data_IF_807334492219
#
_entry.id   IF_807334492219
#
_cell.length_a   1.000
_cell.length_b   1.000
_cell.length_c   1.000
_cell.angle_alpha   90.00
_cell.angle_beta   90.00
_cell.angle_gamma   90.00
#
_symmetry.space_group_name_H-M   'P 1'
#
loop_
_entity.id
_entity.type
_entity.pdbx_description
1 polymer ?
#
# COMPACT_ATOMS: atom_id res chain seq x y z
N UNK A 1 -30.26 2.91 43.70
CA UNK A 1 -29.24 2.43 43.39
C UNK A 1 -28.82 3.44 41.78
N UNK A 2 -27.79 3.90 42.00
CA UNK A 2 -27.49 4.93 41.29
C UNK A 2 -26.06 4.15 40.92
N UNK A 3 -25.12 5.14 40.07
CA UNK A 3 -24.32 4.63 39.58
C UNK A 3 -23.81 3.03 39.02
N UNK A 4 -23.55 2.28 37.90
CA UNK A 4 -22.72 2.86 36.90
C UNK A 4 -23.19 2.26 35.71
N UNK A 5 -22.83 3.42 34.67
CA UNK A 5 -23.37 3.44 33.41
C UNK A 5 -22.65 4.49 32.50
N UNK A 6 -21.75 5.52 33.37
CA UNK A 6 -21.34 6.38 32.95
C UNK A 6 -19.18 7.07 32.93
N UNK A 7 -19.64 5.65 32.69
CA UNK A 7 -17.82 5.42 32.54
C UNK A 7 -17.11 4.70 30.85
N UNK A 8 -17.91 4.53 30.50
CA UNK A 8 -17.41 3.86 29.10
C UNK A 8 -17.56 5.13 27.89
N UNK A 9 -18.37 6.23 27.99
CA UNK A 9 -18.41 7.54 27.08
C UNK A 9 -17.67 8.48 27.47
N UNK A 10 -17.27 8.42 28.55
CA UNK A 10 -16.50 9.78 28.77
C UNK A 10 -14.91 10.12 29.07
N UNK A 11 -14.45 9.15 28.00
CA UNK A 11 -13.27 9.03 27.14
C UNK A 11 -12.83 9.45 25.75
N UNK A 12 -13.95 9.92 25.25
CA UNK A 12 -13.53 10.49 24.09
C UNK A 12 -14.34 12.19 23.90
N UNK A 13 -13.50 12.61 24.55
CA UNK A 13 -13.12 14.01 24.65
C UNK A 13 -11.93 14.97 24.82
N UNK A 14 -11.13 15.53 23.84
CA UNK A 14 -9.93 16.59 23.72
C UNK A 14 -8.88 15.61 23.71
N UNK A 15 -8.27 15.28 22.66
CA UNK A 15 -6.85 15.22 21.40
C UNK A 15 -7.27 16.63 20.36
N UNK A 16 -6.40 17.98 20.82
CA UNK A 16 -6.48 18.24 19.96
C UNK A 16 -5.59 18.20 18.55
N UNK A 17 -5.73 18.77 17.69
CA UNK A 17 -5.48 18.21 16.20
C UNK A 17 -6.25 16.38 16.19
N UNK A 18 -7.56 16.58 15.76
CA UNK A 18 -7.73 15.25 15.01
C UNK A 18 -7.29 14.39 14.21
N UNK A 19 -6.26 13.47 14.20
CA UNK A 19 -5.70 13.13 13.08
C UNK A 19 -6.93 12.02 12.47
N UNK A 20 -7.51 12.54 11.62
CA UNK A 20 -9.14 12.28 10.90
C UNK A 20 -8.92 11.04 9.81
N UNK A 21 -7.94 10.41 10.29
CA UNK A 21 -6.99 8.96 9.86
C UNK A 21 -6.59 7.96 10.49
N UNK A 22 -7.40 7.18 10.83
CA UNK A 22 -6.51 5.76 12.14
C UNK A 22 -7.05 4.26 10.83
N UNK A 23 -5.87 3.48 10.86
CA UNK A 23 -5.87 2.49 10.34
C UNK A 23 -5.86 1.23 11.82
N UNK A 24 -6.90 0.32 11.89
CA UNK A 24 -6.77 -1.14 12.62
C UNK A 24 -6.93 -1.90 11.39
N UNK A 25 -5.66 -2.58 11.65
CA UNK A 25 -4.89 -4.64 10.93
C UNK A 25 -6.01 -5.27 11.88
N UNK A 26 -6.44 -5.93 11.73
CA UNK A 26 -6.41 -7.23 12.31
C UNK A 26 -6.41 -8.62 11.65
N UNK A 27 -5.85 -8.76 11.93
CA UNK A 27 -5.31 -10.97 11.63
C UNK A 27 -6.55 -11.60 12.32
N UNK A 28 -7.22 -12.14 11.13
CA UNK A 28 -8.10 -13.02 11.18
C UNK A 28 -8.40 -14.26 10.87
N UNK A 29 -8.58 -15.84 11.28
CA UNK A 29 -8.30 -17.11 10.36
C UNK A 29 -9.40 -17.51 9.78
N UNK A 30 -9.05 -17.52 8.90
CA UNK A 30 -9.74 -18.08 7.32
C UNK A 30 -9.55 -19.23 7.02
N UNK A 31 -10.30 -19.85 5.81
CA UNK A 31 -10.63 -20.96 5.34
C UNK A 31 -11.05 -20.72 4.21
N UNK A 32 -10.31 -20.33 3.36
CA UNK A 32 -10.50 -19.65 1.40
C UNK A 32 -9.45 -20.76 0.73
N UNK A 33 -8.62 -20.37 0.02
CA UNK A 33 -7.72 -21.10 -0.55
C UNK A 33 -6.80 -21.89 0.12
N UNK A 34 -6.69 -22.50 1.42
CA UNK A 34 -5.49 -22.40 2.28
C UNK A 34 -6.28 -22.13 4.12
N UNK A 35 -6.52 -23.08 4.51
CA UNK A 35 -6.29 -23.27 6.12
C UNK A 35 -5.50 -22.19 6.87
N UNK A 36 -5.70 -21.21 7.17
CA UNK A 36 -4.59 -19.92 7.54
C UNK A 36 -5.02 -18.67 7.87
N UNK A 37 -5.15 -17.20 7.51
CA UNK A 37 -4.88 -16.21 8.56
C UNK A 37 -4.97 -14.99 7.19
N UNK A 38 -5.98 -14.04 7.25
CA UNK A 38 -5.91 -12.61 6.42
C UNK A 38 -6.10 -11.51 7.37
N UNK A 39 -5.93 -10.47 6.76
CA UNK A 39 -5.30 -9.00 7.11
C UNK A 39 -7.01 -8.67 7.05
N UNK A 40 -7.58 -8.28 7.79
CA UNK A 40 -8.74 -6.64 7.45
C UNK A 40 -8.33 -5.26 8.28
N UNK A 41 -8.87 -5.20 7.58
CA UNK A 41 -8.71 -3.03 7.50
C UNK A 41 -10.20 -2.71 7.74
N UNK A 42 -10.41 -1.84 9.45
CA UNK A 42 -10.85 -1.13 9.80
C UNK A 42 -9.94 0.39 9.63
N UNK A 43 -10.76 1.42 8.48
CA UNK A 43 -10.35 2.53 8.18
C UNK A 43 -11.48 3.88 9.00
N UNK A 44 -10.68 4.45 9.97
CA UNK A 44 -11.58 6.05 9.90
C UNK A 44 -11.01 6.56 8.86
N UNK A 45 -11.61 7.34 8.28
CA UNK A 45 -11.18 9.01 7.71
C UNK A 45 -12.34 9.88 7.55
N UNK A 46 -11.78 10.89 7.42
CA UNK A 46 -12.69 11.98 7.64
C UNK A 46 -13.89 11.95 8.37
N UNK A 47 -14.11 11.21 8.98
CA UNK A 47 -15.25 10.53 9.98
C UNK A 47 -16.06 9.51 9.29
N UNK A 48 -15.59 9.01 7.97
CA UNK A 48 -16.22 7.54 7.74
C UNK A 48 -16.15 6.79 8.22
N UNK A 49 -16.42 5.29 8.61
CA UNK A 49 -15.72 4.08 8.90
C UNK A 49 -15.74 3.20 7.84
N UNK A 50 -15.12 2.91 7.19
CA UNK A 50 -15.22 1.72 6.31
C UNK A 50 -14.11 0.45 6.84
N UNK A 51 -14.49 -0.55 5.94
CA UNK A 51 -13.59 -2.36 6.48
C UNK A 51 -13.94 -2.32 5.50
N UNK A 52 -12.36 -3.10 5.30
CA UNK A 52 -11.53 -3.71 3.74
C UNK A 52 -11.65 -4.72 3.74
N UNK A 53 -12.33 -5.70 3.54
CA UNK A 53 -11.99 -7.77 4.03
C UNK A 53 -10.98 -8.40 3.51
N UNK A 54 -9.96 -9.39 4.24
CA UNK A 54 -8.93 -9.82 3.31
C UNK A 54 -9.28 -10.04 2.39
N UNK A 55 -8.32 -9.96 1.53
CA UNK A 55 -7.64 -10.44 -0.19
C UNK A 55 -8.70 -9.58 -0.68
N UNK A 56 -9.45 -8.17 -0.30
CA UNK A 56 -10.07 -7.39 -1.31
C UNK A 56 -8.97 -6.29 -1.76
N UNK A 57 -8.38 -6.15 -2.53
CA UNK A 57 -7.10 -5.73 -2.78
C UNK A 57 -7.54 -4.73 -3.84
N UNK A 58 -9.05 -4.99 -5.11
CA UNK A 58 -9.18 -3.56 -5.76
C UNK A 58 -9.70 -2.53 -4.10
N UNK A 59 -10.40 -2.92 -3.59
CA UNK A 59 -11.02 -2.06 -2.73
C UNK A 59 -9.94 -0.96 -1.87
N UNK A 60 -9.19 -2.07 -1.31
CA UNK A 60 -7.67 -1.61 -0.65
C UNK A 60 -6.73 -0.06 -1.98
N UNK A 61 -6.84 -0.65 -3.13
CA UNK A 61 -5.93 0.24 -4.03
C UNK A 61 -7.07 1.62 -4.41
N UNK A 62 -8.39 1.33 -4.56
CA UNK A 62 -9.15 1.89 -4.85
C UNK A 62 -8.89 3.31 -3.33
N UNK A 63 -9.20 2.92 -2.16
CA UNK A 63 -8.90 3.50 -0.64
C UNK A 63 -7.51 4.26 -0.92
N UNK A 64 -6.51 3.83 -1.15
CA UNK A 64 -5.41 4.31 -0.83
C UNK A 64 -4.86 4.98 -1.93
N UNK A 65 -5.82 5.38 -3.16
CA UNK A 65 -5.74 6.48 -3.59
C UNK A 65 -6.43 7.53 -3.52
N UNK A 66 -7.06 7.25 -2.65
CA UNK A 66 -8.14 8.47 -1.21
C UNK A 66 -6.99 9.25 -0.68
N UNK A 67 -5.71 8.88 -0.16
CA UNK A 67 -5.02 9.00 1.25
C UNK A 67 -3.83 9.94 0.26
N UNK A 68 -3.95 10.89 1.69
CA UNK A 68 -2.41 11.67 1.49
C UNK A 68 -0.95 10.92 1.87
N UNK A 69 -0.55 11.36 1.52
CA UNK A 69 0.78 10.83 2.00
C UNK A 69 1.11 10.54 3.33
N UNK A 70 0.90 11.36 4.51
CA UNK A 70 1.19 11.03 5.27
C UNK A 70 -0.04 10.28 6.62
N UNK A 71 -0.96 10.03 5.57
CA UNK A 71 -2.12 9.11 5.75
C UNK A 71 -1.32 7.50 4.89
N UNK A 72 -0.71 7.23 4.24
CA UNK A 72 -0.45 6.33 3.25
C UNK A 72 1.16 5.79 4.24
N UNK A 73 2.32 6.72 4.49
CA UNK A 73 3.10 6.52 5.39
C UNK A 73 2.37 5.85 6.96
N UNK A 74 1.31 6.52 7.55
CA UNK A 74 0.99 5.89 8.56
C UNK A 74 0.29 4.45 8.45
N UNK A 75 -0.47 3.94 7.57
CA UNK A 75 -1.19 2.92 7.08
C UNK A 75 0.20 1.66 7.00
N UNK A 76 1.37 2.15 5.91
CA UNK A 76 2.51 1.37 5.90
C UNK A 76 3.01 1.28 7.08
N UNK A 77 3.13 2.04 8.24
CA UNK A 77 3.71 1.55 9.77
C UNK A 77 2.95 0.84 10.14
N UNK A 78 1.51 0.83 10.31
CA UNK A 78 0.18 0.41 10.74
C UNK A 78 1.15 -1.47 10.57
N UNK A 79 1.11 -1.55 8.85
CA UNK A 79 1.72 -2.47 8.62
C UNK A 79 2.74 -3.40 8.80
N UNK A 80 3.37 -2.60 9.28
CA UNK A 80 4.93 -3.01 9.36
C UNK A 80 4.96 -4.09 10.75
N UNK A 81 4.07 -4.03 11.59
CA UNK A 81 3.76 -5.10 12.60
C UNK A 81 3.73 -6.50 11.77
N UNK A 82 3.09 -6.52 10.76
CA UNK A 82 2.87 -8.32 10.08
C UNK A 82 4.18 -8.54 9.27
N UNK A 83 5.45 -7.37 9.00
CA UNK A 83 6.42 -8.07 8.03
C UNK A 83 7.56 -9.30 8.45
N UNK A 84 6.62 -9.83 9.69
CA UNK A 84 7.68 -10.83 10.48
C UNK A 84 7.10 -11.58 11.01
N UNK A 85 5.39 -11.77 10.28
CA UNK A 85 4.52 -12.44 9.90
C UNK A 85 4.74 -13.71 8.98
N UNK A 86 5.04 -15.14 9.87
CA UNK A 86 5.24 -16.05 8.90
C UNK A 86 3.66 -16.72 8.39
N UNK A 87 2.70 -16.30 9.16
CA UNK A 87 1.62 -17.60 9.00
C UNK A 87 0.91 -17.54 7.72
N UNK A 88 0.59 -18.50 7.22
CA UNK A 88 -0.02 -18.79 6.34
C UNK A 88 -1.28 -17.80 5.36
N UNK A 89 -0.81 -17.28 4.40
CA UNK A 89 -2.10 -16.49 3.86
C UNK A 89 -3.35 -17.39 3.51
N UNK A 90 -4.47 -17.28 4.01
CA UNK A 90 -5.27 -18.07 3.51
C UNK A 90 -6.23 -18.15 2.23
N UNK A 91 -5.64 -16.81 1.16
CA UNK A 91 -6.10 -16.88 -0.22
C UNK A 91 -4.78 -16.52 -1.08
N UNK A 92 -4.71 -16.99 -1.58
CA UNK A 92 -3.68 -16.17 -3.27
C UNK A 92 -3.26 -15.05 -3.49
N UNK A 93 -2.65 -14.44 -3.35
CA UNK A 93 -2.42 -12.75 -2.98
C UNK A 93 -2.18 -13.06 -4.85
N UNK A 94 -3.39 -12.31 -5.17
CA UNK A 94 -3.32 -11.42 -6.75
C UNK A 94 -2.51 -10.33 -7.12
N UNK A 95 -1.85 -10.71 -8.89
CA UNK A 95 -0.86 -9.67 -9.47
C UNK A 95 -1.68 -8.25 -9.67
N UNK A 96 -0.89 -7.58 -9.40
CA UNK A 96 -1.64 -5.77 -9.40
C UNK A 96 -1.11 -5.74 -10.99
N UNK A 97 -2.30 -5.21 -11.56
CA UNK A 97 -1.54 -4.89 -13.33
C UNK A 97 -1.49 -2.95 -13.38
N UNK A 98 -0.32 -2.44 -12.99
CA UNK A 98 -0.20 -1.05 -12.75
C UNK A 98 -1.15 -0.34 -14.10
N UNK A 99 -1.55 0.73 -13.98
CA UNK A 99 -2.41 1.47 -15.12
C UNK A 99 -3.45 1.08 -15.65
N UNK A 100 -4.40 -0.29 -15.27
CA UNK A 100 -5.39 -1.15 -15.32
C UNK A 100 -5.74 -0.61 -13.66
N UNK A 101 -4.92 -0.62 -13.04
CA UNK A 101 -5.83 -0.72 -11.59
C UNK A 101 -6.36 -1.76 -11.20
N UNK A 102 -6.27 -3.39 -12.09
CA UNK A 102 -7.20 -4.24 -12.01
C UNK A 102 -5.98 -5.61 -11.10
N UNK A 103 -6.74 -6.15 -10.16
CA UNK A 103 -5.89 -7.20 -10.00
C UNK A 103 -6.17 -8.72 -10.75
N UNK A 104 -5.20 -9.19 -11.47
CA UNK A 104 -5.14 -10.13 -12.39
C UNK A 104 -5.10 -11.78 -11.36
N UNK A 105 -5.45 -12.68 -11.97
CA UNK A 105 -4.93 -14.42 -11.70
C UNK A 105 -3.41 -14.42 -12.17
N UNK A 106 -2.65 -15.27 -11.25
CA UNK A 106 -1.70 -15.91 -11.97
C UNK A 106 -1.67 -16.99 -13.29
N UNK A 107 -1.08 -17.27 -13.80
CA UNK A 107 -1.25 -18.41 -14.95
C UNK A 107 -0.54 -19.06 -14.41
N UNK A 108 -1.36 -20.12 -13.79
CA UNK A 108 -0.85 -21.49 -13.57
C UNK A 108 0.16 -21.61 -12.19
N UNK A 109 -0.79 -22.33 -11.27
CA UNK A 109 -0.35 -22.72 -10.18
C UNK A 109 -1.12 -21.95 -8.41
N UNK A 110 -0.86 -23.48 -7.64
CA UNK A 110 -1.66 -22.99 -6.26
C UNK A 110 -0.53 -22.42 -5.56
N UNK A 111 0.21 -20.93 -5.22
CA UNK A 111 1.19 -20.25 -4.95
C UNK A 111 0.94 -19.75 -3.17
N UNK A 112 1.66 -20.45 -2.13
CA UNK A 112 1.18 -20.06 -0.98
C UNK A 112 2.32 -19.06 -0.79
N UNK A 113 1.71 -17.81 0.19
CA UNK A 113 2.40 -16.71 0.51
C UNK A 113 2.06 -16.73 2.14
N UNK A 114 3.05 -15.94 2.57
CA UNK A 114 2.82 -15.43 4.28
C UNK A 114 2.11 -14.11 4.65
N UNK A 115 1.16 -13.93 5.46
CA UNK A 115 1.26 -12.36 5.45
C UNK A 115 2.45 -11.74 5.76
N UNK A 116 3.63 -12.11 5.62
CA UNK A 116 4.76 -11.03 5.95
C UNK A 116 5.04 -10.74 4.51
N UNK A 117 5.05 -11.64 3.51
CA UNK A 117 5.18 -11.23 1.89
C UNK A 117 3.59 -10.29 1.48
N UNK A 118 2.00 -10.67 2.32
CA UNK A 118 0.98 -9.76 1.92
C UNK A 118 1.19 -8.66 2.35
N UNK A 119 1.78 -8.38 3.72
CA UNK A 119 1.92 -6.85 4.06
C UNK A 119 2.50 -6.24 3.25
N UNK A 120 4.67 -6.63 3.00
CA UNK A 120 5.19 -5.87 2.56
C UNK A 120 4.66 -5.61 0.66
N UNK A 121 3.52 -6.53 0.31
CA UNK A 121 3.00 -6.48 -1.15
C UNK A 121 2.51 -5.25 -1.23
N UNK A 122 1.27 -5.31 0.08
CA UNK A 122 0.04 -4.26 0.40
C UNK A 122 0.86 -2.82 0.35
N UNK A 123 2.38 -2.76 1.38
CA UNK A 123 2.65 -1.34 1.32
C UNK A 123 3.37 -1.09 0.22
N UNK A 124 4.06 -1.96 -0.77
CA UNK A 124 3.84 -1.19 -2.32
C UNK A 124 2.58 -0.56 -2.79
N UNK A 125 1.75 -1.18 -2.69
CA UNK A 125 0.46 -0.62 -3.54
C UNK A 125 -0.12 0.74 -2.87
N UNK A 126 0.22 0.89 -2.03
CA UNK A 126 -0.31 1.89 -0.70
C UNK A 126 0.53 3.07 -0.79
N UNK A 127 2.18 2.83 -0.95
CA UNK A 127 2.89 3.71 -1.14
C UNK A 127 3.25 4.31 -2.48
N UNK A 128 3.31 3.21 -3.28
CA UNK A 128 3.69 4.18 -4.60
C UNK A 128 3.06 3.35 -5.42
N UNK A 129 1.48 3.41 -5.49
CA UNK A 129 0.62 2.86 -6.51
C UNK A 129 1.16 2.20 -7.85
N UNK A 130 0.76 3.18 -8.98
CA UNK A 130 1.03 2.71 -10.24
C UNK A 130 2.49 2.66 -10.89
N UNK A 131 3.31 3.17 -9.41
CA UNK A 131 5.19 3.08 -9.74
C UNK A 131 5.76 1.78 -9.08
N UNK A 132 4.62 0.91 -8.65
CA UNK A 132 4.93 -0.35 -8.39
C UNK A 132 5.47 -1.37 -9.66
N UNK A 133 4.64 -0.49 -10.73
CA UNK A 133 5.07 -1.29 -11.66
C UNK A 133 6.83 -1.12 -11.96
N UNK A 134 7.49 -0.26 -11.21
CA UNK A 134 8.97 -0.16 -11.45
C UNK A 134 9.66 -1.36 -9.88
N UNK A 135 8.62 -1.77 -9.25
CA UNK A 135 9.21 -3.17 -8.18
C UNK A 135 8.81 -4.43 -8.45
N UNK A 136 8.03 -4.77 -8.45
CA UNK A 136 7.35 -6.00 -9.07
C UNK A 136 5.71 -5.48 -8.97
N UNK A 137 5.14 -6.51 -9.95
CA UNK A 137 3.95 -6.74 -10.30
C UNK A 137 3.40 -8.12 -9.38
N UNK A 138 4.35 -8.51 -9.08
CA UNK A 138 4.19 -10.18 -8.35
C UNK A 138 4.65 -10.35 -7.11
N UNK A 139 3.58 -10.90 -6.34
CA UNK A 139 3.84 -10.98 -4.73
C UNK A 139 4.72 -12.13 -4.64
N UNK A 140 5.72 -12.52 -5.05
CA UNK A 140 6.53 -13.70 -5.37
C UNK A 140 7.96 -13.05 -5.11
N UNK A 141 8.96 -13.71 -3.90
CA UNK A 141 10.13 -13.28 -3.96
C UNK A 141 11.11 -14.65 -4.36
N UNK A 142 12.28 -14.00 -4.69
CA UNK A 142 13.46 -14.66 -5.01
C UNK A 142 14.66 -14.31 -4.20
N UNK A 143 15.55 -15.31 -4.48
CA UNK A 143 16.79 -15.32 -4.19
C UNK A 143 17.66 -14.71 -5.05
N UNK A 144 17.69 -13.39 -5.80
CA UNK A 144 18.76 -12.79 -6.72
C UNK A 144 19.74 -13.69 -7.49
N UNK A 145 20.74 -14.17 -6.64
CA UNK A 145 21.79 -14.95 -7.58
C UNK A 145 21.51 -15.99 -8.12
N UNK A 146 20.37 -16.85 -7.18
CA UNK A 146 20.19 -18.13 -7.62
C UNK A 146 19.06 -18.34 -8.30
N UNK A 147 17.89 -17.58 -8.53
CA UNK A 147 16.83 -17.39 -9.37
C UNK A 147 15.97 -17.76 -8.54
N UNK A 148 16.17 -18.61 -7.28
CA UNK A 148 15.14 -19.82 -6.71
C UNK A 148 14.12 -18.76 -5.77
N UNK A 149 12.87 -19.12 -6.02
CA UNK A 149 11.86 -18.90 -5.44
C UNK A 149 12.15 -18.60 -3.82
N UNK A 150 12.07 -18.05 -2.84
CA UNK A 150 11.62 -17.68 -1.37
C UNK A 150 10.61 -18.81 -0.81
N UNK A 151 10.38 -19.68 -0.28
CA UNK A 151 9.12 -20.43 -0.07
C UNK A 151 8.33 -19.88 1.17
N UNK A 152 7.11 -19.08 1.80
CA UNK A 152 6.39 -18.59 2.12
C UNK A 152 6.53 -18.10 4.17
N UNK A 153 7.60 -19.43 4.37
CA UNK A 153 7.76 -19.90 5.79
C UNK A 153 9.12 -19.53 5.80
N UNK A 154 10.10 -19.28 4.40
CA UNK A 154 11.49 -18.98 4.89
C UNK A 154 12.15 -17.48 5.20
N UNK A 155 11.69 -17.67 7.29
CA UNK A 155 11.76 -16.93 7.72
C UNK A 155 12.97 -16.09 7.34
N UNK A 156 14.26 -16.36 7.20
CA UNK A 156 15.22 -16.00 6.81
C UNK A 156 15.79 -15.08 6.04
N UNK A 157 15.03 -15.74 4.45
CA UNK A 157 14.84 -14.97 3.43
C UNK A 157 13.95 -13.76 3.14
N UNK A 158 13.46 -13.76 3.99
CA UNK A 158 11.72 -13.16 4.21
C UNK A 158 12.41 -11.85 5.11
N UNK A 159 12.91 -12.25 6.21
CA UNK A 159 13.57 -11.17 7.50
C UNK A 159 14.48 -9.96 6.27
N UNK A 160 15.02 -10.54 5.70
CA UNK A 160 16.29 -9.97 5.04
C UNK A 160 15.69 -8.72 4.03
N UNK A 161 14.34 -9.24 3.53
CA UNK A 161 13.56 -7.91 2.35
C UNK A 161 12.64 -6.89 4.04
N UNK A 162 12.19 -7.65 4.79
CA UNK A 162 11.44 -6.88 5.73
C UNK A 162 12.31 -6.47 6.22
N UNK A 163 13.50 -6.30 6.59
CA UNK A 163 14.49 -4.91 7.15
C UNK A 163 14.95 -4.10 6.26
N UNK A 164 14.39 -3.97 4.66
CA UNK A 164 14.88 -2.91 3.78
C UNK A 164 13.33 -2.33 4.24
N UNK A 165 12.27 -2.85 4.26
CA UNK A 165 10.93 -2.15 4.27
C UNK A 165 10.58 -1.32 5.63
N UNK A 166 11.18 -1.90 7.20
CA UNK A 166 11.39 -1.11 8.14
C UNK A 166 12.60 0.23 7.98
N UNK A 167 13.45 -0.01 7.49
CA UNK A 167 14.55 1.16 7.11
C UNK A 167 13.85 2.18 5.85
N UNK A 168 13.30 1.67 5.24
CA UNK A 168 12.39 2.58 4.63
C UNK A 168 11.85 3.65 5.13
N UNK A 169 10.14 3.04 5.63
CA UNK A 169 9.54 3.48 6.98
C UNK A 169 10.12 4.64 7.59
N UNK A 170 11.03 4.59 8.36
CA UNK A 170 11.91 5.12 9.35
C UNK A 170 12.34 5.88 8.30
N UNK A 171 13.01 6.10 7.50
CA UNK A 171 13.77 7.16 6.83
C UNK A 171 12.96 8.07 5.53
N UNK A 172 11.36 7.45 5.50
CA UNK A 172 10.74 8.25 4.76
C UNK A 172 10.46 9.66 4.84
N UNK A 173 11.34 11.09 4.46
CA UNK A 173 11.04 12.07 4.83
C UNK A 173 9.89 12.75 4.36
N UNK A 174 9.65 14.20 4.80
CA UNK A 174 8.37 14.73 4.88
C UNK A 174 8.49 15.26 3.49
N UNK A 175 9.16 15.27 2.63
CA UNK A 175 9.23 16.01 1.48
C UNK A 175 8.44 15.63 0.19
N UNK A 176 8.64 14.44 0.12
CA UNK A 176 7.78 13.67 -1.30
C UNK A 176 7.95 11.76 -0.92
N UNK A 177 7.17 10.69 -1.46
CA UNK A 177 7.25 9.93 -1.86
C UNK A 177 8.05 9.82 -2.75
N UNK A 178 9.58 9.32 -3.09
CA UNK A 178 9.88 9.21 -4.14
C UNK A 178 10.27 7.74 -4.93
N UNK A 179 10.71 7.63 -6.27
CA UNK A 179 10.82 6.58 -7.21
C UNK A 179 12.33 6.02 -6.13
N UNK A 180 13.11 6.54 -5.82
CA UNK A 180 14.22 6.88 -4.82
C UNK A 180 14.00 5.57 -3.83
N UNK A 181 12.85 6.05 -3.07
CA UNK A 181 12.49 4.83 -1.85
C UNK A 181 12.41 3.48 -2.40
N UNK A 182 11.63 3.95 -3.67
CA UNK A 182 11.01 2.08 -4.44
C UNK A 182 12.34 1.39 -4.57
N UNK A 183 13.79 2.38 -5.11
CA UNK A 183 14.40 1.56 -5.89
C UNK A 183 15.47 0.74 -4.43
N UNK A 184 15.38 1.20 -3.34
CA UNK A 184 15.88 1.07 -2.10
C UNK A 184 15.69 -0.38 -2.01
N UNK A 185 13.80 -0.68 -1.96
CA UNK A 185 13.72 -2.10 -1.98
C UNK A 185 14.45 -2.95 -3.20
N UNK A 186 15.28 -2.86 -4.02
CA UNK A 186 15.88 -3.62 -4.28
C UNK A 186 17.16 -3.75 -4.15
N UNK A 187 17.67 -3.23 -3.16
CA UNK A 187 18.94 -4.08 -2.29
C UNK A 187 18.78 -5.02 -2.10
N UNK A 188 19.82 -5.83 -1.40
CA UNK A 188 20.27 -7.35 -0.69
C UNK A 188 19.41 -8.46 -1.55
N UNK A 189 19.57 -9.26 -1.24
CA UNK A 189 19.99 -10.57 -1.54
C UNK A 189 18.85 -11.45 -1.96
N UNK A 190 17.37 -10.87 -1.64
CA UNK A 190 16.07 -11.09 -1.68
C UNK A 190 15.19 -9.79 -2.36
N UNK A 191 14.39 -10.39 -3.23
CA UNK A 191 13.63 -9.30 -4.32
C UNK A 191 12.69 -9.76 -4.38
N UNK A 192 12.17 -9.01 -5.15
CA UNK A 192 10.50 -9.32 -5.66
C UNK A 192 10.59 -10.50 -7.16
N UNK A 193 10.54 -11.46 -7.70
CA UNK A 193 10.35 -11.94 -9.09
C UNK A 193 10.70 -11.36 -10.09
N UNK A 194 9.72 -10.42 -10.32
CA UNK A 194 9.47 -9.67 -11.80
C UNK A 194 10.29 -8.17 -11.34
N UNK A 195 11.50 -8.47 -10.42
CA UNK A 195 12.45 -7.44 -9.87
C UNK A 195 13.52 -7.08 -10.93
N UNK A 196 13.58 -7.95 -12.19
CA UNK A 196 14.64 -8.37 -12.64
C UNK A 196 14.52 -7.49 -14.20
N UNK A 197 13.02 -7.43 -14.39
CA UNK A 197 12.67 -6.33 -15.79
C UNK A 197 12.74 -5.04 -15.49
N UNK A 198 13.39 -4.33 -13.85
CA UNK A 198 13.69 -3.52 -13.85
C UNK A 198 14.26 -2.17 -16.00
N UNK A 199 13.51 -1.46 -16.28
CA UNK A 199 14.03 -0.57 -17.09
C UNK A 199 15.23 -0.16 -16.95
N UNK A 200 16.60 -0.83 -17.83
CA UNK A 200 17.90 0.68 -17.90
C UNK A 200 17.77 1.68 -17.08
N UNK A 201 18.03 1.90 -15.41
CA UNK A 201 18.09 3.14 -14.93
C UNK A 201 17.85 4.72 -15.60
N UNK A 202 19.03 4.67 -16.98
CA UNK A 202 18.37 5.86 -17.75
C UNK A 202 17.12 5.86 -18.22
N UNK A 203 16.29 4.71 -18.91
CA UNK A 203 14.84 4.43 -19.15
C UNK A 203 13.73 4.80 -18.31
N UNK A 204 14.49 4.59 -16.94
CA UNK A 204 13.47 4.99 -15.37
C UNK A 204 13.64 6.27 -14.98
N UNK A 205 14.91 7.01 -15.37
CA UNK A 205 15.19 8.51 -15.15
C UNK A 205 14.21 9.22 -16.04
N UNK A 206 14.68 9.05 -17.37
CA UNK A 206 13.40 9.85 -18.61
C UNK A 206 12.16 9.29 -18.23
N UNK A 207 11.34 8.03 -17.95
CA UNK A 207 10.31 7.74 -17.64
C UNK A 207 9.59 9.15 -16.57
N UNK A 208 10.31 9.22 -15.23
CA UNK A 208 10.43 9.80 -14.45
C UNK A 208 10.05 11.52 -14.72
N UNK A 209 11.36 11.83 -15.45
CA UNK A 209 11.08 13.17 -16.20
C UNK A 209 9.89 13.19 -16.46
N UNK A 210 9.41 12.40 -17.94
CA UNK A 210 8.41 12.77 -18.25
C UNK A 210 6.76 12.63 -17.43
N UNK A 211 6.90 11.81 -15.88
CA UNK A 211 5.60 11.60 -15.07
C UNK A 211 5.73 12.69 -13.92
N UNK A 212 6.91 13.35 -14.02
CA UNK A 212 6.92 14.62 -13.06
C UNK A 212 6.86 15.80 -13.63
N UNK A 213 6.77 16.36 -14.95
CA UNK A 213 6.28 16.85 -15.84
C UNK A 213 4.99 16.97 -16.28
N UNK A 214 4.50 15.93 -16.27
CA UNK A 214 3.11 15.60 -16.96
C UNK A 214 2.02 15.97 -15.38
N UNK A 215 2.86 15.44 -14.71
CA UNK A 215 1.92 15.74 -12.91
C UNK A 215 2.35 17.82 -12.52
N UNK A 216 3.19 18.14 -12.66
CA UNK A 216 3.48 19.83 -12.80
C UNK A 216 2.28 20.34 -13.77
N UNK A 217 2.31 20.06 -15.11
CA UNK A 217 1.36 20.34 -16.09
C UNK A 217 -0.01 20.10 -15.43
N UNK A 218 -0.38 19.49 -15.12
CA UNK A 218 -1.95 18.88 -14.06
C UNK A 218 -2.15 19.64 -12.98
N UNK A 219 -1.63 20.14 -12.21
CA UNK A 219 -1.86 20.52 -10.57
C UNK A 219 -1.55 22.01 -11.29
N UNK A 220 -1.11 22.47 -12.22
CA UNK A 220 -1.03 24.01 -13.08
C UNK A 220 -2.30 24.11 -13.70
N UNK A 221 -2.59 23.55 -13.89
CA UNK A 221 -4.08 23.08 -14.73
C UNK A 221 -5.34 23.05 -14.09
N UNK A 222 -4.92 22.84 -12.68
CA UNK A 222 -6.39 22.80 -11.78
C UNK A 222 -5.95 24.02 -10.96
N UNK A 223 -5.32 24.84 -10.73
CA UNK A 223 -4.82 25.56 -10.57
C UNK A 223 -5.46 27.24 -10.87
N UNK A 224 -6.19 26.70 -12.28
CA UNK A 224 -6.54 27.86 -13.21
C UNK A 224 -8.12 28.37 -12.86
N UNK A 225 -8.65 28.89 -11.94
CA UNK A 225 -9.87 29.39 -11.40
C UNK A 225 -10.64 29.45 -12.94
N UNK A 226 -11.80 29.08 -13.15
CA UNK A 226 -13.07 29.01 -14.09
C UNK A 226 -13.31 30.19 -13.71
N UNK A 227 -12.79 31.73 -14.06
CA UNK A 227 -13.53 32.75 -14.47
C UNK A 227 -14.14 32.88 -15.37
N UNK A 228 -15.59 32.23 -15.65
CA UNK A 228 -16.65 33.22 -16.63
C UNK A 228 -17.80 33.12 -15.92
N UNK A 229 -17.88 34.30 -15.68
CA UNK A 229 -19.06 35.05 -14.63
C UNK A 229 -20.36 34.79 -15.95
N UNK A 230 -20.81 34.81 -14.48
CA UNK A 230 -22.63 34.80 -14.43
C UNK A 230 -23.43 36.44 -16.02
N UNK A 231 -23.91 35.98 -17.21
CA UNK A 231 -24.56 36.95 -17.56
C UNK A 231 -25.91 36.53 -17.66
N UNK A 232 -26.92 36.33 -16.51
CA UNK A 232 -27.69 36.13 -16.73
C UNK A 232 -28.56 37.42 -15.67
N UNK A 233 -29.85 38.24 -16.41
CA UNK A 233 -30.22 39.43 -16.31
C UNK A 233 -30.17 40.78 -16.72
N UNK A 234 -30.90 41.31 -17.74
CA UNK A 234 -31.44 42.55 -18.20
C UNK A 234 -32.11 42.49 -19.34
N UNK A 235 -33.01 42.37 -19.73
CA UNK A 235 -34.28 42.69 -19.58
C UNK A 235 -35.25 42.74 -20.98
N UNK A 236 -36.59 42.63 -20.73
CA UNK A 236 -37.69 42.96 -21.46
C UNK A 236 -37.20 44.39 -22.74
#
# INVERSE_FOLDING_TARGET
MKFILGLFFSMIILVSNAQNFKVKIIKEKLVRNFDGYGLKFIILNKNVLDTISPGDYEKLYVFSNSLSKDEKVLFAQELSAYFNDYSLCAYKIRLFIPYAGVFGSFAKGIEKSSLAIESMYITNMILFGDWTRFLSNSPVLVEKYSGKKVSYNDSLSISKLSNLYCNLLENLNSNELSLIDLMDLYRGPVGWFDAEYIPNSRRIVADLYREMEADKKRNKNKEKPENKKNVFEKNQ
#
